data_IF_736540206257
#
_entry.id   IF_736540206257
#
_cell.length_a   1.000
_cell.length_b   1.000
_cell.length_c   1.000
_cell.angle_alpha   90.00
_cell.angle_beta   90.00
_cell.angle_gamma   90.00
#
_symmetry.space_group_name_H-M   'P 1'
#
loop_
_entity.id
_entity.type
_entity.pdbx_description
1 polymer ?
#
# COMPACT_ATOMS: atom_id res chain seq x y z
N UNK A 1 37.67 -44.33 -33.83
CA UNK A 1 38.27 -44.87 -32.02
C UNK A 1 37.09 -44.61 -31.44
N UNK A 2 35.71 -45.40 -30.76
CA UNK A 2 34.63 -45.48 -31.15
C UNK A 2 34.61 -44.58 -29.34
N UNK A 3 33.29 -44.69 -29.22
CA UNK A 3 32.72 -43.90 -28.22
C UNK A 3 32.76 -45.14 -26.92
N UNK A 4 31.99 -44.93 -25.65
CA UNK A 4 30.73 -44.01 -25.35
C UNK A 4 30.46 -43.81 -23.32
N UNK A 5 29.68 -42.87 -23.40
CA UNK A 5 28.67 -42.55 -22.64
C UNK A 5 28.93 -43.43 -20.74
N UNK A 6 29.03 -41.99 -19.96
CA UNK A 6 27.56 -42.30 -19.09
C UNK A 6 27.40 -41.01 -18.51
N UNK A 7 25.88 -40.26 -18.79
CA UNK A 7 24.32 -40.15 -18.06
C UNK A 7 24.68 -40.62 -16.38
N UNK A 8 24.17 -38.99 -15.77
CA UNK A 8 23.21 -39.18 -14.56
C UNK A 8 22.57 -38.41 -14.51
N UNK A 9 20.97 -39.16 -15.00
CA UNK A 9 19.86 -38.67 -14.68
C UNK A 9 19.14 -38.33 -13.26
N UNK A 10 19.23 -37.26 -12.43
CA UNK A 10 18.40 -37.64 -11.26
C UNK A 10 17.04 -37.12 -11.27
N UNK A 11 16.57 -38.06 -11.52
CA UNK A 11 14.70 -37.87 -11.23
C UNK A 11 14.58 -37.52 -9.65
N UNK A 12 13.64 -36.35 -9.94
CA UNK A 12 13.39 -35.70 -7.90
C UNK A 12 11.37 -35.83 -8.49
N UNK A 13 11.08 -36.72 -7.50
CA UNK A 13 9.24 -36.74 -7.87
C UNK A 13 9.56 -35.82 -7.08
N UNK A 14 7.98 -35.20 -7.51
CA UNK A 14 6.58 -34.45 -7.23
C UNK A 14 5.89 -35.12 -6.34
N UNK A 15 6.27 -34.70 -5.20
CA UNK A 15 5.08 -35.10 -3.81
C UNK A 15 3.84 -33.95 -4.14
N UNK A 16 2.91 -34.47 -4.62
CA UNK A 16 1.75 -33.67 -4.91
C UNK A 16 1.09 -33.64 -3.40
N UNK A 17 0.59 -33.07 -2.44
CA UNK A 17 -0.07 -32.79 -0.92
C UNK A 17 -1.29 -32.36 -1.39
N UNK A 18 -2.35 -32.69 -1.92
CA UNK A 18 -3.86 -31.87 -1.54
C UNK A 18 -4.15 -32.07 -0.23
N UNK A 19 -4.34 -30.74 -0.02
CA UNK A 19 -4.88 -30.98 1.78
C UNK A 19 -5.34 -29.42 2.18
N UNK A 20 -6.48 -29.63 1.43
CA UNK A 20 -7.76 -28.09 1.62
C UNK A 20 -8.64 -28.71 3.14
N UNK A 21 -8.32 -28.18 4.26
CA UNK A 21 -9.68 -28.39 5.05
C UNK A 21 -10.21 -26.96 5.27
N UNK A 22 -11.27 -26.43 5.54
CA UNK A 22 -12.14 -25.69 5.56
C UNK A 22 -12.18 -25.05 7.23
N UNK A 23 -11.87 -23.87 7.06
CA UNK A 23 -11.86 -23.32 8.62
C UNK A 23 -13.37 -22.86 8.68
N UNK A 24 -13.55 -23.49 9.82
CA UNK A 24 -15.40 -22.55 10.33
C UNK A 24 -14.90 -21.46 11.41
N UNK A 25 -15.48 -20.63 10.88
CA UNK A 25 -16.05 -19.41 11.25
C UNK A 25 -16.77 -19.71 12.48
N UNK A 26 -16.64 -18.59 13.70
CA UNK A 26 -18.15 -18.52 14.66
C UNK A 26 -18.61 -18.16 14.66
N UNK A 27 -19.94 -18.50 14.50
CA UNK A 27 -21.35 -17.91 14.43
C UNK A 27 -21.41 -17.26 15.88
N UNK A 28 -20.85 -16.19 16.28
CA UNK A 28 -22.12 -15.10 17.88
C UNK A 28 -22.99 -15.83 17.37
N UNK A 29 -24.04 -16.32 18.30
CA UNK A 29 -25.73 -16.22 18.18
C UNK A 29 -25.92 -15.12 19.85
N UNK A 30 -26.24 -13.90 19.59
CA UNK A 30 -26.90 -13.08 20.19
C UNK A 30 -28.34 -13.72 20.44
N UNK A 31 -28.65 -14.85 21.40
CA UNK A 31 -29.63 -15.45 22.07
C UNK A 31 -30.17 -14.48 23.36
N UNK A 32 -31.15 -13.39 22.91
CA UNK A 32 -32.44 -13.65 23.71
C UNK A 32 -32.13 -13.48 25.45
N UNK A 33 -32.18 -12.26 25.92
CA UNK A 33 -32.20 -12.51 27.56
C UNK A 33 -33.80 -12.49 27.92
N UNK A 34 -34.01 -13.38 28.02
CA UNK A 34 -35.99 -13.06 28.10
C UNK A 34 -36.14 -12.76 29.51
N UNK A 35 -37.21 -12.32 29.81
CA UNK A 35 -38.07 -11.64 31.42
C UNK A 35 -37.69 -12.79 32.29
N UNK A 36 -37.56 -12.53 33.34
CA UNK A 36 -37.71 -13.79 34.50
C UNK A 36 -38.53 -12.94 35.02
N UNK A 37 -40.03 -13.13 35.68
CA UNK A 37 -40.89 -12.96 36.50
C UNK A 37 -40.91 -12.61 37.96
N UNK A 38 -41.52 -11.95 38.79
CA UNK A 38 -41.18 -11.45 40.52
C UNK A 38 -41.97 -13.09 41.18
N UNK A 39 -40.78 -13.44 42.15
CA UNK A 39 -41.68 -14.00 42.77
C UNK A 39 -42.03 -13.62 43.96
N UNK A 40 -42.92 -13.52 44.64
CA UNK A 40 -43.48 -13.35 45.90
C UNK A 40 -43.47 -14.20 46.65
N UNK A 41 -42.83 -14.21 47.68
CA UNK A 41 -41.83 -14.90 49.40
C UNK A 41 -42.29 -13.72 50.22
N UNK A 42 -43.86 -14.41 51.22
CA UNK A 42 -44.07 -13.88 52.00
C UNK A 42 -42.97 -14.55 53.24
N UNK A 43 -42.87 -13.60 54.16
CA UNK A 43 -41.97 -13.59 55.09
C UNK A 43 -42.80 -12.93 56.08
N UNK A 44 -43.18 -13.01 57.28
CA UNK A 44 -43.45 -13.09 58.47
C UNK A 44 -42.54 -11.76 59.36
N UNK A 45 -43.42 -11.15 60.01
CA UNK A 45 -43.88 -10.01 61.24
C UNK A 45 -42.78 -10.56 62.42
N UNK A 46 -41.84 -9.92 62.57
CA UNK A 46 -40.63 -9.98 63.97
C UNK A 46 -40.32 -9.06 64.81
N UNK A 47 -41.33 -7.84 65.57
CA UNK A 47 -41.39 -6.91 65.97
C UNK A 47 -40.07 -7.26 67.30
N UNK A 48 -39.02 -6.47 67.19
CA UNK A 48 -37.94 -6.19 68.28
C UNK A 48 -37.56 -4.83 67.69
N UNK A 49 -37.77 -3.60 69.21
CA UNK A 49 -37.72 -2.57 69.15
C UNK A 49 -36.17 -2.79 69.34
N UNK A 50 -35.75 -1.70 68.74
CA UNK A 50 -34.07 -1.32 68.84
C UNK A 50 -34.24 0.37 68.50
N UNK A 51 -34.33 1.40 69.40
CA UNK A 51 -34.18 3.12 69.16
C UNK A 51 -32.42 2.97 69.04
N UNK A 52 -31.72 4.20 68.39
CA UNK A 52 -30.89 4.65 67.95
C UNK A 52 -30.43 3.95 66.16
N UNK A 53 -29.58 4.88 65.60
CA UNK A 53 -29.55 6.71 65.47
C UNK A 53 -30.04 7.22 63.86
N UNK A 54 -31.20 7.19 63.45
CA UNK A 54 -31.63 7.86 62.43
C UNK A 54 -31.34 8.37 61.66
N UNK A 55 -30.21 9.55 62.13
CA UNK A 55 -30.08 10.71 61.37
C UNK A 55 -28.91 10.94 60.82
N UNK A 56 -28.16 9.70 60.90
CA UNK A 56 -26.78 9.82 59.75
C UNK A 56 -27.06 8.89 59.00
N UNK A 57 -28.10 8.46 58.79
CA UNK A 57 -28.49 7.94 57.45
C UNK A 57 -28.91 8.77 56.36
N UNK A 58 -29.88 9.71 56.98
CA UNK A 58 -30.73 10.49 55.83
C UNK A 58 -29.13 11.22 55.02
N UNK A 59 -28.45 11.66 55.85
CA UNK A 59 -27.37 12.66 55.30
C UNK A 59 -26.35 11.87 53.94
N UNK A 60 -25.76 10.14 54.41
CA UNK A 60 -24.99 9.40 53.81
C UNK A 60 -26.14 9.45 52.34
N UNK A 61 -27.29 9.60 51.98
CA UNK A 61 -28.04 9.04 51.11
C UNK A 61 -28.55 10.52 50.40
N UNK A 62 -28.19 11.45 51.18
CA UNK A 62 -28.46 12.69 49.98
C UNK A 62 -26.78 13.06 49.83
N UNK A 63 -26.24 12.00 50.22
CA UNK A 63 -24.34 12.54 49.51
C UNK A 63 -24.22 11.44 48.48
N UNK A 64 -24.84 10.45 48.33
CA UNK A 64 -24.84 9.64 47.38
C UNK A 64 -25.96 9.64 46.08
N UNK A 65 -26.95 10.06 46.45
CA UNK A 65 -27.92 10.99 45.48
C UNK A 65 -27.61 12.47 44.66
N UNK A 66 -26.56 13.45 45.72
CA UNK A 66 -25.77 13.93 45.03
C UNK A 66 -24.71 13.86 44.18
N UNK A 67 -24.04 12.64 44.28
CA UNK A 67 -22.92 12.13 44.06
C UNK A 67 -23.91 11.91 42.18
N UNK A 68 -24.81 10.85 42.34
CA UNK A 68 -25.37 10.05 41.21
C UNK A 68 -25.90 11.47 40.11
N UNK A 69 -26.65 12.25 40.52
CA UNK A 69 -26.68 13.45 40.11
C UNK A 69 -25.74 14.42 39.21
N UNK A 70 -24.24 14.35 40.00
CA UNK A 70 -23.01 14.99 39.29
C UNK A 70 -22.86 14.10 37.88
N UNK A 71 -23.10 12.78 38.08
CA UNK A 71 -22.48 11.74 37.02
C UNK A 71 -23.50 11.73 35.75
N UNK A 72 -24.58 11.80 36.31
CA UNK A 72 -25.96 12.06 35.40
C UNK A 72 -25.71 13.45 34.52
N UNK A 73 -25.66 14.44 34.80
CA UNK A 73 -25.41 15.88 34.10
C UNK A 73 -23.87 15.48 33.17
N UNK A 74 -22.72 14.94 33.89
CA UNK A 74 -21.80 14.88 33.32
C UNK A 74 -21.65 13.91 31.92
N UNK A 75 -22.22 12.99 32.06
CA UNK A 75 -23.17 11.94 30.96
C UNK A 75 -23.75 12.64 30.00
N UNK A 76 -24.72 13.66 30.42
CA UNK A 76 -25.85 13.60 29.69
C UNK A 76 -24.89 15.32 28.85
N UNK A 77 -23.95 15.42 29.38
CA UNK A 77 -22.64 16.94 28.61
C UNK A 77 -22.07 16.13 27.38
N UNK A 78 -21.29 14.92 27.92
CA UNK A 78 -20.52 14.16 26.78
C UNK A 78 -21.75 13.58 25.30
N UNK A 79 -23.08 12.85 26.20
CA UNK A 79 -23.60 12.84 24.86
C UNK A 79 -24.48 13.96 23.62
N UNK A 80 -24.31 15.37 24.68
CA UNK A 80 -24.60 16.55 24.06
C UNK A 80 -23.33 16.84 22.71
N UNK A 81 -21.94 16.48 23.30
CA UNK A 81 -20.54 16.93 23.35
C UNK A 81 -20.83 16.24 21.08
N UNK A 82 -20.87 14.41 21.84
CA UNK A 82 -20.74 13.78 20.66
C UNK A 82 -21.95 14.02 19.49
N UNK A 83 -23.20 14.28 20.31
CA UNK A 83 -24.34 14.87 18.89
C UNK A 83 -23.56 16.28 18.09
N UNK A 84 -22.84 16.64 18.84
CA UNK A 84 -22.48 18.03 18.24
C UNK A 84 -21.16 17.55 17.38
N UNK A 85 -20.44 16.74 17.57
CA UNK A 85 -19.63 16.31 17.16
C UNK A 85 -19.57 15.22 15.53
N UNK A 86 -21.05 14.59 15.65
CA UNK A 86 -21.80 14.00 14.37
C UNK A 86 -21.49 14.93 13.37
N UNK A 87 -22.42 15.87 13.95
CA UNK A 87 -23.37 17.25 13.05
C UNK A 87 -22.00 17.78 12.76
N UNK A 88 -21.03 17.94 12.95
CA UNK A 88 -20.25 18.65 12.59
C UNK A 88 -19.48 17.65 11.01
N UNK A 89 -18.99 16.51 11.32
CA UNK A 89 -19.00 15.35 10.43
C UNK A 89 -19.75 15.08 9.44
N UNK A 90 -21.00 15.09 9.73
CA UNK A 90 -22.09 15.25 8.46
C UNK A 90 -21.74 16.09 7.88
N UNK A 91 -21.65 17.58 8.10
CA UNK A 91 -21.68 18.77 7.04
C UNK A 91 -20.02 18.35 6.40
N UNK A 92 -19.31 17.87 6.96
CA UNK A 92 -17.65 18.05 5.73
C UNK A 92 -17.90 17.06 5.41
N UNK A 93 -18.70 15.66 5.67
CA UNK A 93 -18.61 14.75 4.99
C UNK A 93 -19.99 15.32 3.32
N UNK A 94 -21.25 15.85 3.49
CA UNK A 94 -21.38 16.50 2.47
C UNK A 94 -20.81 17.58 1.56
N UNK A 95 -20.01 18.22 2.07
CA UNK A 95 -18.96 19.14 1.48
C UNK A 95 -18.30 18.58 0.79
N UNK A 96 -17.82 17.50 1.15
CA UNK A 96 -16.67 16.64 0.15
C UNK A 96 -17.22 15.73 -0.74
N UNK A 97 -18.84 15.54 -0.75
CA UNK A 97 -19.82 14.85 -1.50
C UNK A 97 -20.04 15.87 -2.64
N UNK A 98 -19.73 17.30 -2.74
CA UNK A 98 -20.01 18.13 -3.76
C UNK A 98 -18.22 18.38 -4.61
N UNK A 99 -17.35 17.64 -4.18
CA UNK A 99 -16.37 17.44 -5.36
C UNK A 99 -16.83 17.17 -6.89
N UNK A 100 -17.20 18.49 -6.97
CA UNK A 100 -17.89 18.45 -8.61
C UNK A 100 -16.64 17.53 -9.45
N UNK A 101 -15.45 17.26 -8.79
CA UNK A 101 -14.46 16.18 -9.81
C UNK A 101 -15.03 15.12 -10.28
N UNK A 102 -15.89 14.00 -9.51
CA UNK A 102 -16.19 13.20 -9.81
C UNK A 102 -17.64 13.14 -10.99
N UNK A 103 -18.52 14.27 -10.77
CA UNK A 103 -19.71 14.56 -11.58
C UNK A 103 -19.31 15.39 -12.79
N UNK A 104 -18.29 15.73 -12.73
CA UNK A 104 -17.73 16.52 -13.74
C UNK A 104 -16.95 15.49 -15.32
N UNK A 105 -16.51 14.37 -13.96
CA UNK A 105 -16.09 12.89 -14.77
C UNK A 105 -16.83 12.49 -15.18
N UNK A 106 -18.04 12.25 -15.16
CA UNK A 106 -19.30 11.53 -15.26
C UNK A 106 -19.98 11.96 -16.55
N UNK A 107 -19.98 13.68 -16.17
CA UNK A 107 -20.77 14.37 -16.98
C UNK A 107 -20.05 14.03 -18.33
N UNK A 108 -18.59 14.61 -18.24
CA UNK A 108 -17.30 14.48 -19.26
C UNK A 108 -17.57 12.94 -20.18
N UNK A 109 -17.58 12.20 -19.71
CA UNK A 109 -18.02 10.30 -20.21
C UNK A 109 -19.19 10.22 -20.86
N UNK A 110 -20.05 10.68 -19.89
CA UNK A 110 -21.94 11.07 -21.02
C UNK A 110 -21.85 11.70 -22.33
N UNK A 111 -20.80 12.79 -22.09
CA UNK A 111 -20.72 14.25 -23.38
C UNK A 111 -20.08 13.33 -24.19
N UNK A 112 -18.66 12.82 -24.12
CA UNK A 112 -18.18 12.02 -24.75
C UNK A 112 -18.73 10.70 -25.31
N UNK A 113 -20.24 10.11 -24.81
CA UNK A 113 -20.23 8.95 -25.21
C UNK A 113 -21.75 9.23 -26.12
N UNK A 114 -22.25 10.45 -26.00
CA UNK A 114 -23.35 11.15 -26.41
C UNK A 114 -22.90 11.49 -27.70
N UNK A 115 -22.03 12.38 -27.77
CA UNK A 115 -21.05 12.43 -29.23
C UNK A 115 -20.87 11.74 -30.19
N UNK A 116 -20.57 10.29 -29.80
CA UNK A 116 -19.94 9.67 -30.48
C UNK A 116 -21.74 8.14 -31.02
N UNK A 117 -22.69 8.87 -30.19
CA UNK A 117 -24.26 8.18 -30.49
C UNK A 117 -24.69 8.88 -30.68
N UNK A 118 -24.37 9.96 -31.29
CA UNK A 118 -25.85 11.23 -32.18
C UNK A 118 -25.68 10.46 -33.64
N UNK A 119 -26.80 9.92 -33.91
CA UNK A 119 -27.47 10.25 -35.40
C UNK A 119 -26.56 9.31 -36.43
N UNK A 120 -26.75 8.43 -37.13
CA UNK A 120 -26.24 8.13 -38.63
C UNK A 120 -26.52 9.43 -39.42
N UNK A 121 -25.42 10.03 -39.79
CA UNK A 121 -25.19 10.60 -40.81
C UNK A 121 -26.15 10.25 -42.26
N UNK A 122 -26.72 10.35 -43.00
CA UNK A 122 -27.98 10.06 -43.74
C UNK A 122 -26.32 9.27 -44.97
N UNK A 123 -26.52 8.07 -45.45
CA UNK A 123 -24.99 7.22 -46.25
C UNK A 123 -24.90 8.06 -47.00
N UNK A 124 -23.48 8.56 -47.41
CA UNK A 124 -22.66 8.71 -48.82
C UNK A 124 -23.18 7.99 -49.41
N UNK A 125 -23.85 7.78 -50.49
CA UNK A 125 -23.80 7.68 -51.66
C UNK A 125 -22.67 6.01 -51.76
N UNK A 126 -22.69 4.75 -51.95
CA UNK A 126 -21.61 4.09 -51.96
C UNK A 126 -20.77 4.31 -53.73
N UNK A 127 -19.98 5.04 -53.87
CA UNK A 127 -19.12 5.50 -54.89
C UNK A 127 -17.47 5.92 -54.30
N UNK A 128 -17.50 4.48 -53.52
CA UNK A 128 -15.74 4.62 -53.71
C UNK A 128 -15.03 3.39 -52.35
N UNK A 129 -14.41 2.81 -53.23
CA UNK A 129 -13.65 2.22 -52.29
C UNK A 129 -12.22 3.05 -51.80
N UNK A 130 -12.50 3.50 -50.50
CA UNK A 130 -11.53 4.33 -49.35
C UNK A 130 -11.89 4.70 -48.46
N UNK A 131 -12.57 4.14 -47.68
CA UNK A 131 -13.20 4.66 -45.97
C UNK A 131 -12.60 3.46 -44.84
N UNK A 132 -11.33 3.43 -45.17
CA UNK A 132 -10.34 3.39 -43.58
C UNK A 132 -10.74 4.09 -43.31
N UNK A 133 -10.97 3.90 -41.96
CA UNK A 133 -11.15 5.62 -40.60
C UNK A 133 -10.23 5.79 -40.65
N UNK A 134 -10.04 7.84 -40.80
CA UNK A 134 -8.84 7.99 -41.04
C UNK A 134 -7.62 7.58 -40.47
N UNK A 135 -6.63 7.54 -41.03
CA UNK A 135 -4.84 7.27 -40.44
C UNK A 135 -4.53 8.45 -40.28
N UNK A 136 -5.02 9.56 -39.78
CA UNK A 136 -4.46 10.39 -38.98
C UNK A 136 -3.89 9.73 -37.74
N UNK A 137 -2.77 9.96 -37.82
CA UNK A 137 -1.68 9.36 -36.59
C UNK A 137 -2.44 10.78 -35.59
N UNK A 138 -3.08 10.21 -34.30
CA UNK A 138 -3.62 10.70 -33.16
C UNK A 138 -2.19 11.01 -32.59
N UNK A 139 -1.23 11.47 -32.89
CA UNK A 139 0.15 11.38 -32.50
C UNK A 139 0.54 12.59 -31.27
N UNK A 140 -0.57 13.22 -30.75
CA UNK A 140 -0.49 14.50 -29.65
C UNK A 140 -1.36 13.52 -28.45
N UNK A 141 -2.60 13.22 -28.16
CA UNK A 141 -3.54 12.79 -27.27
C UNK A 141 -3.09 11.16 -26.73
N UNK A 142 -1.66 10.50 -27.68
CA UNK A 142 -1.33 9.39 -26.98
C UNK A 142 -0.71 9.59 -26.08
N UNK A 143 0.36 10.85 -25.86
CA UNK A 143 1.58 11.06 -25.13
C UNK A 143 0.75 11.15 -23.65
N UNK A 144 -0.07 11.55 -23.50
CA UNK A 144 -0.73 11.56 -21.87
C UNK A 144 -1.78 10.25 -21.12
N UNK A 145 -1.80 9.36 -22.15
CA UNK A 145 -2.68 7.94 -22.05
C UNK A 145 -1.13 6.71 -21.49
N UNK A 146 -0.08 6.97 -21.73
CA UNK A 146 1.52 6.11 -21.26
C UNK A 146 2.40 6.66 -20.64
N UNK A 147 2.61 6.03 -20.17
CA UNK A 147 3.47 6.15 -19.05
C UNK A 147 5.34 5.97 -19.37
N UNK A 148 5.34 5.65 -20.45
CA UNK A 148 6.44 5.43 -21.73
C UNK A 148 6.61 6.22 -22.30
N UNK A 149 7.62 6.80 -22.89
CA UNK A 149 8.05 7.79 -23.73
C UNK A 149 9.11 6.87 -24.75
N UNK A 150 9.43 7.00 -26.17
CA UNK A 150 10.21 6.24 -26.87
C UNK A 150 10.88 7.55 -27.32
N UNK A 151 12.10 7.59 -27.38
CA UNK A 151 13.44 9.01 -27.99
C UNK A 151 14.00 8.01 -28.89
N UNK A 152 14.67 6.87 -29.04
CA UNK A 152 15.08 6.17 -30.60
C UNK A 152 14.27 5.13 -30.75
N UNK A 153 14.59 5.15 -32.23
CA UNK A 153 13.70 4.02 -33.29
C UNK A 153 14.25 4.01 -34.44
N UNK A 154 14.91 2.78 -34.12
CA UNK A 154 15.83 1.92 -35.59
C UNK A 154 15.14 0.70 -36.03
N UNK A 155 15.04 0.51 -36.93
CA UNK A 155 14.39 -0.59 -37.54
C UNK A 155 15.65 -0.91 -39.03
N UNK A 156 16.24 -2.66 -39.02
CA UNK A 156 17.07 -2.96 -40.21
C UNK A 156 17.10 -4.11 -40.38
N UNK A 157 16.84 -4.29 -41.70
CA UNK A 157 16.13 -5.56 -42.08
C UNK A 157 18.14 -6.69 -42.30
N UNK A 158 18.26 -7.64 -41.49
CA UNK A 158 19.20 -8.38 -41.44
C UNK A 158 19.60 -9.09 -42.22
N UNK A 159 18.28 -9.96 -42.84
CA UNK A 159 18.12 -10.80 -44.09
C UNK A 159 16.37 -10.82 -44.44
N UNK A 160 16.41 -11.85 -45.88
CA UNK A 160 14.89 -11.80 -46.66
C UNK A 160 13.61 -11.76 -45.20
N UNK A 161 13.93 -12.57 -44.33
CA UNK A 161 13.24 -12.74 -43.46
C UNK A 161 13.01 -12.43 -42.13
N UNK A 162 14.39 -12.11 -41.81
CA UNK A 162 14.58 -11.14 -40.49
C UNK A 162 14.85 -9.73 -39.95
N UNK A 163 14.38 -9.35 -39.84
CA UNK A 163 14.54 -7.52 -39.41
C UNK A 163 14.35 -7.40 -37.58
N UNK A 164 16.04 -6.29 -37.46
CA UNK A 164 15.97 -6.17 -36.62
C UNK A 164 15.00 -4.83 -35.70
N UNK A 165 14.85 -5.01 -34.83
CA UNK A 165 14.21 -3.89 -34.18
C UNK A 165 14.67 -3.23 -32.96
N UNK A 166 15.70 -1.70 -32.88
CA UNK A 166 16.04 -1.15 -31.64
C UNK A 166 15.20 0.40 -31.45
N UNK A 167 14.75 -0.26 -29.84
CA UNK A 167 14.09 0.96 -29.33
C UNK A 167 14.71 1.81 -28.17
N UNK A 168 14.80 2.96 -27.71
CA UNK A 168 15.11 3.14 -26.29
C UNK A 168 14.13 4.37 -26.03
N UNK A 169 13.91 4.43 -24.43
CA UNK A 169 13.09 5.20 -24.35
C UNK A 169 12.94 5.60 -22.68
N UNK A 170 11.99 5.97 -22.22
CA UNK A 170 12.00 6.06 -20.70
C UNK A 170 10.53 5.89 -20.15
N UNK A 171 10.73 5.38 -18.75
CA UNK A 171 9.32 5.21 -18.43
C UNK A 171 8.88 6.49 -17.20
N UNK A 172 7.47 6.61 -16.59
CA UNK A 172 7.67 7.51 -15.79
C UNK A 172 8.23 8.75 -15.39
N UNK A 173 7.89 10.11 -16.58
CA UNK A 173 8.75 11.30 -16.15
C UNK A 173 10.36 11.07 -16.33
N UNK A 174 10.59 9.94 -17.21
CA UNK A 174 12.20 9.95 -17.72
C UNK A 174 13.10 9.40 -16.21
N UNK A 175 11.90 9.00 -15.19
CA UNK A 175 12.83 7.92 -13.97
C UNK A 175 13.60 6.47 -14.59
N UNK A 176 12.92 6.16 -14.74
CA UNK A 176 13.26 4.82 -15.60
C UNK A 176 13.95 4.72 -17.31
N UNK A 177 15.09 4.73 -17.37
CA UNK A 177 15.68 4.39 -18.53
C UNK A 177 15.25 2.99 -18.95
N UNK A 178 15.25 2.55 -20.74
CA UNK A 178 15.37 1.33 -21.11
C UNK A 178 15.70 1.18 -22.69
N UNK A 179 16.29 0.40 -22.97
CA UNK A 179 16.63 0.35 -24.62
C UNK A 179 16.30 -1.50 -24.62
N UNK A 180 15.30 -1.58 -25.62
CA UNK A 180 15.16 -3.17 -26.54
C UNK A 180 15.48 -2.74 -27.71
N UNK A 181 16.34 -4.46 -27.76
CA UNK A 181 16.63 -4.89 -29.19
C UNK A 181 16.35 -5.93 -29.50
N UNK A 182 15.72 -6.25 -30.53
CA UNK A 182 14.59 -7.63 -31.11
C UNK A 182 15.01 -7.81 -32.31
N UNK A 183 14.77 -9.34 -32.50
CA UNK A 183 14.77 -9.71 -33.95
C UNK A 183 13.47 -10.28 -34.04
N UNK A 184 12.72 -9.96 -35.11
CA UNK A 184 11.79 -10.87 -35.51
C UNK A 184 11.79 -10.83 -36.91
N UNK A 185 11.32 -12.08 -36.70
CA UNK A 185 10.97 -13.48 -38.19
C UNK A 185 9.30 -12.97 -38.83
N UNK A 186 9.80 -11.84 -40.01
CA UNK A 186 8.43 -11.74 -40.90
C UNK A 186 7.70 -12.46 -41.20
N UNK A 187 8.09 -14.05 -41.71
CA UNK A 187 7.19 -14.71 -42.31
C UNK A 187 6.30 -15.46 -40.72
N UNK A 188 6.48 -15.67 -39.60
CA UNK A 188 5.40 -16.45 -39.28
C UNK A 188 5.22 -14.94 -37.73
N UNK A 189 5.66 -13.83 -37.85
CA UNK A 189 5.58 -12.18 -36.70
C UNK A 189 5.96 -13.00 -34.97
N UNK A 190 6.71 -14.23 -35.40
CA UNK A 190 7.48 -14.50 -34.05
C UNK A 190 8.74 -13.53 -33.82
N UNK A 191 9.28 -13.13 -32.63
CA UNK A 191 10.23 -12.39 -31.82
C UNK A 191 11.32 -14.05 -31.52
N UNK A 192 12.40 -13.80 -32.05
CA UNK A 192 13.31 -14.68 -32.19
C UNK A 192 14.85 -14.31 -31.32
N UNK A 193 14.53 -13.45 -30.64
CA UNK A 193 15.89 -13.36 -30.01
C UNK A 193 15.44 -11.45 -29.35
N UNK A 194 14.99 -11.63 -28.05
CA UNK A 194 14.79 -10.18 -27.30
C UNK A 194 15.68 -10.45 -26.33
N UNK A 195 16.78 -8.68 -26.14
CA UNK A 195 17.25 -7.90 -24.95
C UNK A 195 16.77 -6.82 -24.47
N UNK A 196 16.75 -6.65 -23.12
CA UNK A 196 15.98 -5.26 -22.83
C UNK A 196 17.52 -4.88 -21.41
N UNK A 197 18.18 -3.84 -22.03
CA UNK A 197 18.58 -3.08 -20.71
C UNK A 197 18.03 -2.38 -19.73
N UNK A 198 18.21 -1.64 -18.90
CA UNK A 198 17.56 -0.33 -18.27
C UNK A 198 18.46 -0.24 -17.38
N UNK A 199 17.68 0.64 -16.41
CA UNK A 199 18.80 1.79 -15.37
C UNK A 199 19.17 0.17 -14.15
N UNK A 200 20.29 0.24 -13.80
CA UNK A 200 20.74 -0.42 -12.97
C UNK A 200 19.94 -0.95 -11.52
N UNK A 201 19.28 -0.22 -10.82
CA UNK A 201 18.71 -0.32 -10.01
C UNK A 201 17.01 -0.93 -10.01
N UNK A 202 16.43 -0.46 -11.34
CA UNK A 202 15.30 -1.41 -11.82
C UNK A 202 16.01 -2.47 -12.21
N UNK A 203 16.50 -2.40 -12.25
CA UNK A 203 17.57 -4.29 -13.33
C UNK A 203 17.60 -4.94 -11.91
N UNK A 204 18.27 -4.47 -10.86
CA UNK A 204 18.65 -5.39 -9.61
C UNK A 204 16.81 -5.50 -8.76
N UNK A 205 15.69 -4.75 -9.40
CA UNK A 205 14.53 -5.17 -8.53
C UNK A 205 13.36 -6.28 -9.46
N UNK A 206 13.50 -5.88 -11.19
CA UNK A 206 12.52 -6.37 -11.74
C UNK A 206 13.43 -7.50 -12.77
N UNK A 207 14.76 -7.28 -12.47
CA UNK A 207 15.44 -8.10 -13.52
C UNK A 207 15.58 -9.48 -14.12
N UNK A 208 15.11 -10.14 -13.09
CA UNK A 208 14.84 -12.02 -13.05
C UNK A 208 13.13 -12.01 -14.06
N UNK A 209 12.39 -11.12 -13.83
CA UNK A 209 11.45 -11.28 -14.61
C UNK A 209 11.51 -10.70 -16.03
N UNK A 210 11.98 -9.83 -16.29
CA UNK A 210 12.42 -9.26 -17.41
C UNK A 210 13.49 -10.33 -18.37
N UNK A 211 14.10 -11.28 -17.49
CA UNK A 211 15.00 -12.16 -18.28
C UNK A 211 13.94 -13.68 -18.62
N UNK A 212 12.97 -12.91 -17.68
CA UNK A 212 12.08 -14.58 -17.96
C UNK A 212 11.21 -13.81 -19.38
N UNK A 213 10.62 -12.58 -19.47
CA UNK A 213 10.05 -12.23 -20.66
C UNK A 213 10.79 -12.04 -22.39
N UNK A 214 12.15 -11.60 -21.42
CA UNK A 214 13.43 -12.18 -23.39
C UNK A 214 13.21 -13.61 -23.33
N UNK A 215 13.78 -14.85 -22.45
CA UNK A 215 13.80 -16.20 -22.64
C UNK A 215 11.88 -16.35 -23.49
N UNK A 216 10.67 -15.73 -23.28
CA UNK A 216 9.82 -16.34 -24.04
C UNK A 216 9.39 -15.10 -24.96
N UNK A 217 10.19 -14.54 -25.58
CA UNK A 217 9.75 -13.26 -26.48
C UNK A 217 8.61 -12.59 -26.43
N UNK A 218 8.43 -12.17 -25.03
CA UNK A 218 6.89 -11.53 -24.61
C UNK A 218 7.15 -9.66 -24.67
N UNK A 219 7.77 -9.28 -25.35
CA UNK A 219 8.05 -7.71 -25.53
C UNK A 219 6.61 -7.26 -24.63
N UNK A 220 5.93 -7.34 -24.64
CA UNK A 220 4.25 -7.09 -24.39
C UNK A 220 4.33 -6.47 -23.00
N UNK A 221 4.90 -7.80 -22.25
CA UNK A 221 4.74 -7.91 -21.15
C UNK A 221 5.67 -7.05 -20.10
N UNK A 222 6.93 -7.58 -20.62
CA UNK A 222 8.08 -7.15 -20.24
C UNK A 222 8.01 -5.13 -20.37
N UNK A 223 7.58 -4.47 -21.09
CA UNK A 223 7.19 -3.04 -21.52
C UNK A 223 6.20 -2.53 -20.37
N UNK A 224 4.85 -3.54 -20.23
CA UNK A 224 4.03 -3.09 -19.28
C UNK A 224 4.85 -3.37 -17.90
N UNK A 225 5.58 -4.60 -17.62
CA UNK A 225 6.37 -4.04 -15.92
C UNK A 225 7.14 -3.34 -15.89
N UNK A 226 7.66 -2.87 -16.91
CA UNK A 226 8.90 -1.64 -17.01
C UNK A 226 8.14 -0.53 -16.63
N UNK A 227 6.45 -0.45 -17.33
CA UNK A 227 5.65 0.41 -16.89
C UNK A 227 5.22 0.85 -15.51
N UNK A 228 4.73 -0.43 -14.88
CA UNK A 228 4.02 -0.49 -13.91
C UNK A 228 5.41 -0.36 -12.90
N UNK A 229 5.91 -1.00 -12.51
CA UNK A 229 7.32 -0.39 -11.49
C UNK A 229 7.95 0.95 -11.67
N UNK A 230 8.02 1.42 -12.83
CA UNK A 230 8.16 3.03 -12.90
C UNK A 230 7.64 3.87 -12.13
N UNK A 231 5.91 3.56 -12.25
CA UNK A 231 5.26 4.05 -11.67
C UNK A 231 5.22 4.33 -9.93
N UNK A 232 5.35 2.61 -9.53
CA UNK A 232 5.67 2.57 -8.03
C UNK A 232 7.11 2.86 -7.83
N UNK A 233 7.71 3.15 -8.12
CA UNK A 233 9.22 3.32 -7.72
C UNK A 233 9.26 5.03 -7.91
N UNK A 234 8.57 5.75 -8.57
CA UNK A 234 8.24 7.08 -8.31
C UNK A 234 7.46 7.43 -7.13
N UNK A 235 6.42 6.75 -6.95
CA UNK A 235 5.44 6.90 -5.85
C UNK A 235 6.39 6.40 -4.64
N UNK A 236 7.19 5.48 -3.85
CA UNK A 236 7.90 5.18 -3.62
C UNK A 236 8.89 6.14 -2.78
N UNK A 237 9.11 7.14 -4.23
CA UNK A 237 10.26 7.80 -3.85
C UNK A 237 9.46 9.21 -3.18
N UNK A 238 8.40 9.61 -3.58
CA UNK A 238 7.53 10.82 -3.62
C UNK A 238 7.10 10.36 -1.83
N UNK A 239 7.50 9.38 -1.46
CA UNK A 239 6.72 9.07 -0.05
C UNK A 239 7.52 9.07 0.80
N UNK A 240 8.69 8.73 0.50
CA UNK A 240 10.12 8.66 1.32
C UNK A 240 10.53 9.89 1.12
N UNK A 241 10.31 10.57 0.59
CA UNK A 241 10.91 12.54 0.34
C UNK A 241 9.99 12.89 1.73
N UNK A 242 8.29 12.75 1.40
CA UNK A 242 7.52 13.44 2.34
C UNK A 242 7.82 12.49 3.85
N UNK A 243 8.34 11.14 3.94
CA UNK A 243 8.36 10.76 5.35
C UNK A 243 9.74 11.50 5.93
N UNK A 244 11.01 11.59 4.87
CA UNK A 244 11.81 12.63 5.62
C UNK A 244 12.17 13.70 5.51
N UNK A 245 11.02 14.68 4.92
CA UNK A 245 10.71 15.67 5.31
C UNK A 245 9.94 15.71 6.74
N UNK A 246 8.70 15.42 7.14
CA UNK A 246 8.21 14.99 8.35
C UNK A 246 9.39 14.82 9.77
N UNK A 247 9.56 14.05 9.35
CA UNK A 247 10.72 14.07 10.24
C UNK A 247 11.89 14.79 10.85
N UNK A 248 12.36 15.66 9.56
CA UNK A 248 13.32 17.16 9.51
C UNK A 248 12.62 17.99 10.74
N UNK A 249 11.38 18.46 9.78
CA UNK A 249 10.36 18.67 10.79
C UNK A 249 10.23 18.97 12.51
N UNK A 250 9.89 17.43 12.51
CA UNK A 250 9.82 17.09 13.80
C UNK A 250 10.93 16.80 14.98
N UNK A 251 12.12 17.60 14.12
CA UNK A 251 13.44 17.68 15.17
C UNK A 251 13.83 16.32 15.41
N UNK A 252 13.49 14.99 14.68
CA UNK A 252 13.33 13.22 15.15
C UNK A 252 14.78 13.09 14.65
N UNK A 253 15.16 13.43 13.58
CA UNK A 253 16.46 13.52 12.60
C UNK A 253 16.87 14.82 12.86
N UNK A 254 18.39 14.27 13.17
CA UNK A 254 19.40 15.93 12.66
C UNK A 254 20.04 16.22 11.46
N UNK A 255 19.67 17.51 10.60
CA UNK A 255 19.86 17.37 9.52
C UNK A 255 21.31 17.67 9.06
N UNK A 256 21.84 17.21 10.07
CA UNK A 256 23.74 16.93 9.76
C UNK A 256 24.48 16.20 9.64
N UNK A 257 23.83 15.15 9.29
CA UNK A 257 24.76 14.32 9.02
C UNK A 257 24.18 12.46 8.75
N UNK A 258 23.18 12.14 9.12
CA UNK A 258 22.45 10.61 9.42
C UNK A 258 22.00 10.33 8.51
N UNK A 259 20.68 10.90 7.75
CA UNK A 259 19.77 10.38 7.02
C UNK A 259 20.34 11.06 5.30
N UNK A 260 20.31 9.92 4.43
CA UNK A 260 20.95 10.36 3.29
C UNK A 260 19.24 10.51 2.58
N UNK A 261 19.34 11.58 1.63
CA UNK A 261 17.78 11.93 1.24
C UNK A 261 17.80 10.91 -0.02
N UNK A 262 16.62 10.50 0.14
CA UNK A 262 16.08 8.99 -0.82
C UNK A 262 16.67 9.86 -2.48
N UNK A 263 17.27 8.66 -2.96
CA UNK A 263 17.56 8.76 -4.57
C UNK A 263 16.21 7.75 -4.79
N UNK A 264 15.99 7.83 -6.11
CA UNK A 264 15.48 6.89 -7.36
C UNK A 264 16.43 5.55 -7.05
N UNK A 265 15.78 4.68 -7.16
CA UNK A 265 15.98 3.25 -7.21
C UNK A 265 16.48 2.98 -5.07
N UNK A 266 17.04 3.91 -4.46
CA UNK A 266 16.85 3.53 -3.03
C UNK A 266 15.90 2.34 -2.73
N UNK A 267 15.57 1.59 -1.90
CA UNK A 267 14.79 0.74 -1.51
C UNK A 267 14.71 0.84 0.12
N UNK A 268 15.83 1.53 0.74
CA UNK A 268 15.99 1.48 2.01
C UNK A 268 16.02 3.01 2.53
N UNK A 269 15.31 3.45 3.53
CA UNK A 269 15.49 4.85 4.51
C UNK A 269 15.95 4.26 5.56
N UNK A 270 17.02 4.36 5.76
CA UNK A 270 17.61 3.98 6.90
C UNK A 270 18.23 5.61 8.08
N UNK A 271 17.41 5.67 9.12
CA UNK A 271 17.38 6.18 9.99
C UNK A 271 18.35 6.00 11.08
N UNK A 272 19.30 6.20 11.29
CA UNK A 272 20.37 6.38 12.01
C UNK A 272 20.34 7.07 13.61
N UNK A 273 20.14 6.17 14.49
CA UNK A 273 20.29 6.34 15.83
C UNK A 273 20.60 5.71 16.78
N UNK A 274 20.02 5.59 18.10
CA UNK A 274 20.19 4.24 19.24
C UNK A 274 18.35 4.53 19.41
N UNK A 275 17.84 3.66 18.79
CA UNK A 275 18.15 2.27 17.90
C UNK A 275 17.99 2.81 16.62
N UNK A 276 19.59 2.09 15.51
CA UNK A 276 18.93 2.65 14.06
C UNK A 276 17.42 1.78 13.52
N UNK A 277 17.02 2.58 12.83
CA UNK A 277 15.45 2.46 12.38
C UNK A 277 15.83 2.11 10.62
N UNK A 278 14.98 0.87 10.23
CA UNK A 278 15.48 0.35 8.63
C UNK A 278 14.11 -0.10 8.01
N UNK A 279 13.66 0.94 7.14
CA UNK A 279 12.34 0.89 6.83
C UNK A 279 13.04 0.76 4.90
N UNK A 280 12.43 -0.51 4.73
CA UNK A 280 12.64 -1.34 3.04
C UNK A 280 11.32 -1.42 2.80
N UNK A 281 11.03 -0.59 1.35
CA UNK A 281 10.22 -0.82 0.68
C UNK A 281 11.10 -1.53 -0.84
N UNK A 282 10.94 -2.88 -1.07
CA UNK A 282 10.84 -3.37 -2.31
C UNK A 282 9.63 -3.85 -3.24
N UNK A 283 10.41 -3.22 -4.54
CA UNK A 283 8.92 -3.25 -5.70
C UNK A 283 9.51 -4.78 -6.56
N UNK A 284 8.40 -6.00 -6.52
CA UNK A 284 8.86 -7.02 -7.38
C UNK A 284 8.04 -7.03 -8.43
N UNK A 285 7.89 -7.88 -9.59
CA UNK A 285 7.09 -8.37 -10.15
C UNK A 285 6.35 -9.27 -10.50
N UNK A 286 5.01 -9.81 -10.27
CA UNK A 286 4.30 -10.60 -10.63
C UNK A 286 4.40 -11.54 -11.67
N UNK A 287 5.09 -12.62 -11.49
CA UNK A 287 5.31 -13.55 -12.04
C UNK A 287 4.39 -14.10 -13.51
N UNK A 288 3.42 -13.68 -13.30
CA UNK A 288 2.09 -14.18 -14.49
C UNK A 288 1.94 -12.66 -14.93
N UNK A 289 1.56 -11.66 -14.45
CA UNK A 289 0.92 -10.24 -15.25
C UNK A 289 2.31 -9.32 -15.32
N UNK A 290 3.72 -9.37 -14.78
CA UNK A 290 4.09 -8.46 -15.30
C UNK A 290 4.19 -7.13 -14.00
N UNK A 291 2.78 -7.30 -13.29
CA UNK A 291 2.20 -5.99 -12.26
C UNK A 291 3.31 -6.05 -11.00
N UNK A 292 3.92 -4.89 -10.80
CA UNK A 292 4.79 -4.32 -9.70
C UNK A 292 3.68 -4.56 -8.69
N UNK A 293 4.23 -4.81 -7.44
CA UNK A 293 3.64 -5.42 -6.53
C UNK A 293 4.83 -4.54 -5.33
N UNK A 294 4.46 -3.91 -4.21
CA UNK A 294 5.31 -3.24 -2.79
C UNK A 294 5.08 -4.32 -1.76
N UNK A 295 6.00 -4.42 -1.32
CA UNK A 295 6.68 -5.03 -0.19
C UNK A 295 7.17 -4.27 0.40
N UNK A 296 6.68 -3.80 2.01
CA UNK A 296 7.26 -2.60 2.95
C UNK A 296 7.48 -3.48 3.87
N UNK A 297 8.47 -3.48 4.71
CA UNK A 297 8.98 -3.74 6.09
C UNK A 297 9.65 -2.72 6.63
N UNK A 298 9.66 -3.33 7.96
CA UNK A 298 10.54 -2.19 8.53
C UNK A 298 11.53 -3.22 9.80
N UNK A 299 12.81 -3.12 10.20
CA UNK A 299 13.61 -3.57 10.53
C UNK A 299 14.47 -2.49 11.87
N UNK A 300 14.36 -3.12 12.92
CA UNK A 300 15.42 -2.23 14.27
C UNK A 300 16.71 -2.98 14.28
N UNK A 301 17.35 -2.10 14.22
CA UNK A 301 18.52 -2.69 14.70
C UNK A 301 18.93 -1.60 15.85
N UNK A 302 19.12 -2.39 17.34
CA UNK A 302 19.20 -2.29 18.97
C UNK A 302 20.60 -2.40 18.96
N UNK A 303 21.28 -1.39 19.92
CA UNK A 303 22.29 -1.92 20.85
C UNK A 303 22.27 -3.10 21.31
N UNK A 304 23.62 -3.93 21.40
CA UNK A 304 23.64 -4.93 22.42
C UNK A 304 22.91 -5.03 23.80
N UNK A 305 23.44 -3.75 24.35
CA UNK A 305 22.78 -3.54 25.67
C UNK A 305 21.21 -3.57 25.64
N UNK A 306 20.32 -3.25 24.80
CA UNK A 306 18.94 -3.31 24.92
C UNK A 306 18.61 -4.65 24.60
N UNK A 307 19.28 -5.62 23.84
CA UNK A 307 19.10 -6.87 23.62
C UNK A 307 19.08 -7.34 24.82
N UNK A 308 20.26 -6.98 25.65
CA UNK A 308 20.37 -7.83 27.12
C UNK A 308 19.30 -7.22 27.84
N UNK A 309 18.49 -5.88 27.89
CA UNK A 309 17.77 -5.38 28.77
C UNK A 309 15.77 -6.13 28.54
N UNK A 310 16.06 -6.67 27.56
CA UNK A 310 15.04 -7.13 26.92
C UNK A 310 14.98 -8.76 27.33
N UNK A 311 15.83 -9.56 27.95
CA UNK A 311 15.61 -10.35 28.74
C UNK A 311 15.33 -11.89 28.05
N UNK A 312 15.44 -11.88 26.61
CA UNK A 312 15.01 -12.64 25.88
C UNK A 312 13.70 -12.72 25.53
N UNK A 313 12.88 -12.24 26.29
CA UNK A 313 11.31 -11.71 25.38
C UNK A 313 11.06 -11.69 24.08
N UNK A 314 12.21 -11.36 23.32
CA UNK A 314 11.87 -11.67 21.55
C UNK A 314 11.10 -10.19 21.03
N UNK A 315 10.28 -9.16 22.26
CA UNK A 315 9.49 -8.02 21.97
C UNK A 315 10.45 -7.05 20.95
N UNK A 316 11.59 -6.79 21.02
CA UNK A 316 12.26 -5.85 19.56
C UNK A 316 12.00 -6.53 18.61
N UNK A 317 11.73 -8.11 18.07
CA UNK A 317 11.62 -9.01 17.14
C UNK A 317 10.73 -8.38 16.71
N UNK A 318 9.17 -8.74 17.22
CA UNK A 318 8.01 -7.99 17.38
C UNK A 318 8.03 -6.58 16.54
N UNK A 319 8.91 -5.73 16.25
CA UNK A 319 8.47 -4.52 15.65
C UNK A 319 8.01 -4.48 14.25
N UNK A 320 8.32 -5.99 13.48
CA UNK A 320 8.09 -5.70 12.11
C UNK A 320 6.76 -5.48 11.82
N UNK A 321 6.42 -7.02 12.83
CA UNK A 321 4.51 -7.36 12.51
C UNK A 321 3.57 -5.66 13.37
N UNK A 322 4.61 -5.05 14.37
CA UNK A 322 3.51 -4.07 15.06
C UNK A 322 3.82 -3.12 13.68
N UNK A 323 4.50 -2.79 13.03
CA UNK A 323 4.53 -1.90 11.99
C UNK A 323 3.46 -2.45 10.49
N UNK A 324 3.89 -3.51 10.34
CA UNK A 324 3.13 -3.90 9.24
C UNK A 324 1.33 -3.58 9.66
N UNK A 325 0.86 -3.86 11.13
CA UNK A 325 -0.34 -3.56 11.38
C UNK A 325 -0.91 -1.97 11.33
N UNK A 326 -0.03 -1.11 11.36
CA UNK A 326 0.24 0.10 11.63
C UNK A 326 0.19 0.83 10.33
N UNK A 327 1.06 0.47 8.81
CA UNK A 327 0.98 0.31 8.00
C UNK A 327 -0.45 0.57 7.56
N UNK A 328 -1.11 -0.93 7.67
CA UNK A 328 -2.34 -1.07 7.59
C UNK A 328 -3.91 -0.19 7.88
N UNK A 329 -3.63 0.50 9.30
CA UNK A 329 -4.35 0.82 9.53
C UNK A 329 -4.33 2.63 9.38
N UNK A 330 -2.77 3.33 8.95
CA UNK A 330 -2.84 4.85 9.19
C UNK A 330 -2.14 5.10 8.03
N UNK A 331 -1.64 4.19 7.09
CA UNK A 331 -0.99 4.28 6.17
C UNK A 331 0.50 4.15 6.59
N UNK A 332 1.29 4.06 5.35
CA UNK A 332 3.24 4.07 5.68
C UNK A 332 3.51 5.24 6.12
N UNK A 333 3.21 6.23 5.22
CA UNK A 333 3.54 7.18 5.87
C UNK A 333 3.90 8.19 7.56
N UNK A 334 2.40 7.86 7.79
CA UNK A 334 1.97 8.41 9.55
C UNK A 334 2.79 6.60 10.20
N UNK A 335 2.29 5.83 9.63
CA UNK A 335 2.92 5.03 9.98
C UNK A 335 4.58 4.71 10.76
N UNK A 336 5.59 5.08 9.90
CA UNK A 336 7.06 5.76 9.57
C UNK A 336 7.31 6.84 11.16
N UNK A 337 6.42 7.68 10.71
CA UNK A 337 6.65 9.02 11.64
C UNK A 337 6.23 8.21 12.76
N UNK A 338 5.14 7.70 13.20
CA UNK A 338 4.97 7.43 14.47
C UNK A 338 6.39 6.58 15.39
N UNK A 339 6.34 5.68 14.19
CA UNK A 339 7.17 4.62 15.22
C UNK A 339 8.43 5.10 15.17
N UNK A 340 9.44 6.09 14.58
CA UNK A 340 10.69 7.03 14.73
C UNK A 340 10.25 7.67 15.87
N UNK A 341 8.99 8.68 15.97
CA UNK A 341 9.20 9.21 17.08
C UNK A 341 9.29 8.52 18.37
N UNK A 342 8.18 7.28 18.23
CA UNK A 342 8.64 6.25 18.97
C UNK A 342 9.78 6.68 20.14
N UNK A 343 11.02 6.14 19.25
CA UNK A 343 12.27 5.78 19.94
C UNK A 343 13.19 7.51 19.97
N UNK A 344 12.98 8.03 18.97
CA UNK A 344 13.37 9.04 19.42
C UNK A 344 13.17 9.88 20.21
N UNK A 345 11.76 10.01 20.93
CA UNK A 345 11.79 10.86 22.13
C UNK A 345 11.97 10.18 22.96
N UNK A 346 12.53 9.26 23.41
CA UNK A 346 13.33 8.53 24.32
C UNK A 346 14.94 9.29 24.95
N UNK A 347 15.37 9.80 24.07
CA UNK A 347 16.94 10.45 23.64
C UNK A 347 16.56 11.82 24.18
N UNK A 348 15.52 12.59 24.39
CA UNK A 348 15.53 13.79 25.25
C UNK A 348 15.18 13.87 27.38
N UNK A 349 14.77 12.69 27.18
CA UNK A 349 14.82 12.49 28.35
C UNK A 349 15.40 11.77 29.76
N UNK A 350 16.59 10.94 28.87
CA UNK A 350 18.04 10.69 29.40
C UNK A 350 18.78 12.01 29.39
N UNK A 351 19.21 12.44 28.58
CA UNK A 351 20.16 14.03 28.56
C UNK A 351 19.91 14.77 30.07
N UNK A 352 18.85 15.18 29.94
CA UNK A 352 17.99 15.99 31.21
C UNK A 352 18.23 15.28 32.39
N UNK A 353 18.92 14.01 32.94
CA UNK A 353 18.73 13.60 34.49
C UNK A 353 20.47 13.65 34.37
N UNK A 354 20.94 13.78 33.91
CA UNK A 354 22.86 14.20 34.37
C UNK A 354 23.31 15.18 34.94
N UNK A 355 22.43 16.61 35.20
CA UNK A 355 22.98 17.25 35.28
C UNK A 355 22.20 17.87 36.79
N UNK A 356 22.31 17.06 37.78
CA UNK A 356 22.57 17.55 39.21
C UNK A 356 23.72 17.21 39.94
#
# INVERSE_FOLDING_TARGET
MDTPVSKSLKRMHVATSTGITPSKSPRRLFSDISRSDPLEADVSQGTVASQLPHLEYEDALEEEKAMLLRQLRAIRAEMDGLKNELARVERDAEERNKDTGIDNLIAQLLTSNNATVSLPTPAPSPSSTTAIPSARPILESTQSLHNIQFVKFSSSVISTNRRKHEFAGHASSKTVWFSVAMTVNEENYSVLDLNIKMSPWARAEIGEYIDRCCEGGNVSNALYAIASYAHLAQRRLTVFNSVYDKLCDQKLVSANNDMMRPVLGTPILRIIGQPDIVLSWHIDADTRTGDARSSITADIRVPEAWERADNGKDTLRQFGGVFERLVDKRGFEKAAVAVVGVFGGAEEAVQGGTKE
#
